data_IF_781910200341
#
_entry.id   IF_781910200341
#
_cell.length_a   1.000
_cell.length_b   1.000
_cell.length_c   1.000
_cell.angle_alpha   90.00
_cell.angle_beta   90.00
_cell.angle_gamma   90.00
#
_symmetry.space_group_name_H-M   'P 1'
#
loop_
_entity.id
_entity.type
_entity.pdbx_description
1 polymer ?
#
# COMPACT_ATOMS: atom_id res chain seq x y z
N UNK A 1 -5.68 -19.68 -2.48
CA UNK A 1 -6.96 -18.98 -3.53
C UNK A 1 -6.39 -17.54 -3.52
N UNK A 2 -7.43 -16.80 -4.71
CA UNK A 2 -7.04 -15.71 -5.17
C UNK A 2 -6.83 -14.44 -4.14
N UNK A 3 -8.03 -14.72 -3.06
CA UNK A 3 -8.14 -14.19 -1.76
C UNK A 3 -6.95 -13.83 -0.69
N UNK A 4 -7.09 -15.23 -0.65
CA UNK A 4 -5.35 -15.64 0.53
C UNK A 4 -4.07 -14.96 -0.04
N UNK A 5 -3.81 -14.75 -1.44
CA UNK A 5 -2.67 -14.05 -1.78
C UNK A 5 -2.44 -12.78 -1.66
N UNK A 6 -4.14 -12.23 -2.32
CA UNK A 6 -4.25 -11.07 -2.05
C UNK A 6 -4.07 -10.39 -0.83
N UNK A 7 -4.39 -11.11 0.45
CA UNK A 7 -4.55 -10.69 1.46
C UNK A 7 -3.03 -10.40 2.11
N UNK A 8 -2.16 -11.71 1.12
CA UNK A 8 -0.94 -11.89 2.17
C UNK A 8 0.11 -10.80 1.20
N UNK A 9 -0.19 -10.42 -0.05
CA UNK A 9 0.48 -9.16 -0.24
C UNK A 9 -0.03 -7.84 0.47
N UNK A 10 -1.28 -7.49 0.53
CA UNK A 10 -1.85 -7.04 1.48
C UNK A 10 -0.54 -6.63 2.64
N UNK A 11 -0.59 -7.70 3.65
CA UNK A 11 -0.01 -7.28 4.71
C UNK A 11 1.80 -7.37 3.95
N UNK A 12 2.39 -7.50 3.70
CA UNK A 12 3.68 -6.83 2.91
C UNK A 12 3.58 -5.82 2.92
N UNK A 13 2.87 -4.99 2.01
CA UNK A 13 2.39 -3.33 1.55
C UNK A 13 2.57 -3.21 2.95
N UNK A 14 1.75 -3.40 4.09
CA UNK A 14 1.56 -2.71 4.80
C UNK A 14 2.84 -2.78 5.96
N UNK A 15 3.56 -3.82 5.80
CA UNK A 15 5.06 -3.78 6.44
C UNK A 15 6.06 -3.35 5.95
N UNK A 16 5.86 -3.11 4.61
CA UNK A 16 7.32 -2.27 3.96
C UNK A 16 7.13 -1.17 3.65
N UNK A 17 5.80 -0.66 4.13
CA UNK A 17 5.25 0.82 3.81
C UNK A 17 5.45 1.37 5.90
N UNK A 18 5.04 0.97 6.48
CA UNK A 18 5.35 1.66 7.64
C UNK A 18 6.96 1.56 7.77
N UNK A 19 7.87 0.09 7.67
CA UNK A 19 9.13 0.54 8.00
C UNK A 19 10.08 1.38 7.09
N UNK A 20 9.64 1.52 5.70
CA UNK A 20 10.19 2.78 4.82
C UNK A 20 9.61 3.86 5.23
N UNK A 21 8.80 4.25 5.79
CA UNK A 21 8.05 5.65 5.96
C UNK A 21 7.76 5.96 7.42
N UNK A 22 8.59 4.65 8.18
CA UNK A 22 8.44 4.96 9.52
C UNK A 22 7.34 5.53 10.52
N UNK A 23 5.86 5.11 9.82
CA UNK A 23 4.97 5.35 10.15
C UNK A 23 4.38 4.20 11.21
N UNK A 24 3.65 4.60 12.40
CA UNK A 24 2.83 3.57 12.79
C UNK A 24 1.76 2.88 12.15
N UNK A 25 1.49 1.85 13.07
CA UNK A 25 0.11 0.85 12.73
C UNK A 25 -0.76 1.84 12.05
N UNK A 26 -1.18 2.64 13.02
CA UNK A 26 -2.70 3.99 13.32
C UNK A 26 -2.48 4.92 12.08
N UNK A 27 -1.76 5.37 11.99
CA UNK A 27 -0.81 6.36 11.18
C UNK A 27 -1.32 5.72 9.46
N UNK A 28 -1.19 5.03 9.71
CA UNK A 28 -0.54 4.20 8.31
C UNK A 28 -2.36 3.82 7.81
N UNK A 29 -2.99 3.14 9.02
CA UNK A 29 -4.06 3.08 8.44
C UNK A 29 -5.08 4.04 8.12
N UNK A 30 -4.93 5.17 8.82
CA UNK A 30 -5.68 6.12 8.52
C UNK A 30 -5.21 7.15 7.18
N UNK A 31 -4.40 6.80 6.51
CA UNK A 31 -3.47 7.40 5.06
C UNK A 31 -4.17 6.47 4.44
N UNK A 32 -4.38 5.03 4.28
CA UNK A 32 -4.64 4.07 3.51
C UNK A 32 -6.45 3.95 3.16
N UNK A 33 -7.01 4.56 4.47
CA UNK A 33 -8.28 4.71 4.73
C UNK A 33 -8.98 6.26 3.64
N UNK A 34 -8.15 6.89 4.11
CA UNK A 34 -8.49 8.05 3.51
C UNK A 34 -8.33 8.32 2.19
N UNK A 35 -7.16 7.98 1.36
CA UNK A 35 -7.01 7.56 0.03
C UNK A 35 -7.34 6.48 -0.42
N UNK A 36 -8.31 5.78 -0.18
CA UNK A 36 -8.43 4.34 -0.75
C UNK A 36 -7.19 3.86 -1.01
N UNK A 37 -6.23 3.73 -0.38
CA UNK A 37 -4.86 2.91 -0.93
C UNK A 37 -5.13 1.08 -0.94
N UNK A 38 -5.98 0.85 0.21
CA UNK A 38 -6.37 -0.60 -0.18
C UNK A 38 -7.03 -0.94 -1.78
N UNK A 39 -7.80 -0.44 -2.04
CA UNK A 39 -8.51 -0.10 -2.97
C UNK A 39 -7.59 -0.28 -4.52
N UNK A 40 -6.83 0.71 -4.58
CA UNK A 40 -5.67 0.69 -4.98
C UNK A 40 -4.94 -0.69 -5.15
N UNK A 41 -3.94 -1.18 -4.08
CA UNK A 41 -3.42 -2.19 -4.15
C UNK A 41 -4.25 -3.42 -4.81
N UNK A 42 -5.63 -3.70 -3.92
CA UNK A 42 -6.62 -4.96 -4.74
C UNK A 42 -6.55 -4.73 -6.04
N UNK A 43 -6.90 -3.77 -6.72
CA UNK A 43 -7.51 -3.33 -8.45
C UNK A 43 -6.32 -3.34 -9.00
N UNK A 44 -4.84 -3.21 -8.82
CA UNK A 44 -3.74 -3.03 -9.34
C UNK A 44 -2.77 -4.18 -8.72
N UNK A 45 -3.52 -5.36 -8.27
CA UNK A 45 -2.14 -5.89 -7.99
C UNK A 45 -1.17 -6.90 -8.93
N UNK A 46 -2.24 -7.04 -9.93
CA UNK A 46 -1.12 -7.86 -10.95
C UNK A 46 -0.34 -7.26 -11.27
N UNK A 47 -0.28 -5.62 -11.56
CA UNK A 47 0.98 -4.89 -11.71
C UNK A 47 2.37 -5.12 -10.51
N UNK A 48 1.41 -4.80 -9.08
CA UNK A 48 2.31 -4.66 -8.36
C UNK A 48 2.80 -5.77 -7.53
N UNK A 49 2.30 -6.96 -7.84
CA UNK A 49 3.17 -7.71 -7.05
C UNK A 49 3.94 -8.47 -7.49
N UNK A 50 4.53 -7.81 -9.01
CA UNK A 50 5.80 -8.09 -9.76
C UNK A 50 6.74 -6.91 -9.08
N UNK A 51 6.50 -5.27 -8.17
CA UNK A 51 7.78 -4.71 -8.04
C UNK A 51 7.90 -4.85 -6.49
N UNK A 52 9.25 -4.33 -5.92
CA UNK A 52 9.72 -4.45 -4.81
C UNK A 52 9.06 -3.23 -3.76
N UNK A 53 8.96 -3.39 -2.54
CA UNK A 53 8.38 -2.78 -1.70
C UNK A 53 8.89 -1.70 -1.92
N UNK A 54 9.96 -0.99 -1.68
CA UNK A 54 10.17 0.22 -2.33
C UNK A 54 9.65 1.13 -3.12
N UNK A 55 9.44 0.87 -4.44
CA UNK A 55 8.54 1.02 -5.77
C UNK A 55 6.89 1.08 -5.02
N UNK A 56 6.56 0.06 -4.84
CA UNK A 56 5.19 0.00 -4.14
C UNK A 56 5.08 1.25 -3.19
N UNK A 57 5.60 1.66 -2.32
CA UNK A 57 5.66 2.78 -1.17
C UNK A 57 5.62 3.74 -2.28
N UNK A 58 6.11 4.17 -3.33
CA UNK A 58 6.99 5.56 -3.70
C UNK A 58 5.48 5.61 -4.78
N UNK A 59 5.05 4.83 -5.26
CA UNK A 59 3.59 4.38 -5.65
C UNK A 59 2.76 5.00 -4.47
N UNK A 60 2.35 4.93 -3.90
CA UNK A 60 1.84 5.07 -2.57
C UNK A 60 1.59 6.57 -2.54
N UNK A 61 3.05 6.98 -2.03
CA UNK A 61 3.37 8.18 -1.59
C UNK A 61 2.90 9.18 -2.57
N UNK A 62 2.79 8.88 -4.03
CA UNK A 62 2.90 9.60 -5.27
C UNK A 62 0.85 10.26 -5.33
N UNK A 63 0.21 8.73 -4.69
CA UNK A 63 -0.85 9.23 -4.88
C UNK A 63 -1.80 9.94 -3.75
N UNK A 64 -0.87 9.44 -2.58
CA UNK A 64 -1.42 10.72 -1.34
C UNK A 64 -0.86 12.14 -1.39
N UNK A 65 -0.03 12.31 -2.29
CA UNK A 65 0.78 13.47 -2.49
C UNK A 65 -0.34 14.19 -3.66
N UNK A 66 -0.64 13.84 -5.03
CA UNK A 66 -1.46 14.17 -5.40
C UNK A 66 -3.08 14.29 -4.54
N UNK A 67 -3.42 12.99 -4.16
CA UNK A 67 -4.99 13.35 -3.92
C UNK A 67 -5.15 14.51 -2.11
N UNK A 68 -3.81 14.72 -1.57
CA UNK A 68 -3.79 15.48 -0.43
C UNK A 68 -3.29 16.96 -1.02
N UNK A 69 -3.09 17.70 -2.19
CA UNK A 69 -3.26 18.85 -2.87
C UNK A 69 -4.51 19.48 -3.02
#
# INVERSE_FOLDING_TARGET
>A
MKTDIINDFLIFVIEEYKYLEKKTANEMIELFSKYEIFDFIINNYDALHTMGGRAITDDINFIIERKGS
#
